data_IF_290691949721
#
_entry.id   IF_290691949721
#
_cell.length_a   1.000
_cell.length_b   1.000
_cell.length_c   1.000
_cell.angle_alpha   90.00
_cell.angle_beta   90.00
_cell.angle_gamma   90.00
#
_symmetry.space_group_name_H-M   'P 1'
#
loop_
_entity.id
_entity.type
_entity.pdbx_description
1 polymer ?
#
# COMPACT_ATOMS: atom_id res chain seq x y z
N UNK A 1 34.36 10.71 12.25
CA UNK A 1 33.50 10.36 11.08
C UNK A 1 32.36 9.18 11.38
N UNK A 2 31.62 9.36 11.87
CA UNK A 2 30.83 8.38 12.42
C UNK A 2 30.83 6.84 11.11
N UNK A 3 30.83 5.62 12.54
CA UNK A 3 31.36 4.40 11.89
C UNK A 3 30.67 3.62 11.02
N UNK A 4 30.97 3.71 9.83
CA UNK A 4 30.11 3.11 8.43
C UNK A 4 29.26 1.90 8.54
N UNK A 5 29.87 0.74 9.20
CA UNK A 5 29.02 -0.20 10.02
C UNK A 5 28.47 -0.37 11.20
N UNK A 6 28.62 0.64 11.37
CA UNK A 6 27.33 1.04 12.52
C UNK A 6 26.41 1.42 12.38
N UNK A 7 25.21 0.40 13.04
CA UNK A 7 23.48 0.79 13.07
C UNK A 7 23.57 2.16 14.01
N UNK A 8 24.16 2.81 14.39
CA UNK A 8 23.99 4.06 15.39
C UNK A 8 23.98 5.42 14.49
N UNK A 9 23.48 6.30 14.87
CA UNK A 9 23.45 7.67 14.77
C UNK A 9 22.78 8.06 13.53
N UNK A 10 22.73 9.40 12.77
CA UNK A 10 22.15 9.83 11.61
C UNK A 10 23.05 10.34 10.62
N UNK A 11 22.60 9.92 9.33
CA UNK A 11 22.82 10.08 8.12
C UNK A 11 22.23 11.22 7.39
N UNK A 12 23.20 11.96 6.84
CA UNK A 12 22.50 13.48 6.04
C UNK A 12 22.55 13.05 4.70
N UNK A 13 21.28 13.38 3.88
CA UNK A 13 20.58 12.68 2.60
C UNK A 13 22.08 12.59 1.35
N UNK A 14 22.98 13.85 1.57
CA UNK A 14 24.13 13.57 0.79
C UNK A 14 25.59 12.85 0.85
N UNK A 15 25.10 12.34 1.96
CA UNK A 15 26.69 11.40 2.49
C UNK A 15 25.91 9.90 2.49
N UNK A 16 24.50 9.58 2.59
CA UNK A 16 23.48 8.53 2.29
C UNK A 16 23.59 8.22 0.83
N UNK A 17 23.23 9.56 -0.48
CA UNK A 17 23.38 9.32 -1.59
C UNK A 17 24.43 8.37 -2.22
N UNK A 18 26.14 9.34 -1.78
CA UNK A 18 27.13 8.86 -1.56
C UNK A 18 27.06 7.20 -1.55
N UNK A 19 27.13 6.74 -0.21
CA UNK A 19 27.25 5.59 0.13
C UNK A 19 26.59 4.88 -0.46
N UNK A 20 25.37 4.70 -0.66
CA UNK A 20 24.13 3.58 -1.45
C UNK A 20 24.31 3.71 -2.46
N UNK A 21 24.76 4.89 -3.44
CA UNK A 21 25.58 4.72 -4.90
C UNK A 21 27.00 3.46 -4.80
N UNK A 22 27.68 3.77 -3.96
CA UNK A 22 28.75 2.77 -3.77
C UNK A 22 28.45 1.76 -4.01
N UNK A 23 27.67 1.48 -2.74
CA UNK A 23 26.73 0.01 -2.22
C UNK A 23 26.48 -0.51 -3.72
N UNK A 24 25.66 0.13 -4.43
CA UNK A 24 24.86 -0.41 -5.73
C UNK A 24 25.94 -0.70 -6.73
N UNK A 25 26.90 0.75 -6.77
CA UNK A 25 27.89 -0.02 -8.39
C UNK A 25 28.60 -1.46 -7.52
N UNK A 26 29.12 -2.11 -6.00
CA UNK A 26 29.62 -3.05 -5.88
C UNK A 26 28.58 -4.08 -6.20
N UNK A 27 27.11 -3.94 -5.57
CA UNK A 27 26.18 -4.99 -6.08
C UNK A 27 26.25 -5.20 -7.77
N UNK A 28 26.20 -3.72 -8.52
CA UNK A 28 26.22 -3.97 -9.85
C UNK A 28 27.99 -4.59 -10.46
N UNK A 29 28.44 -4.74 -9.81
CA UNK A 29 30.25 -5.54 -9.83
C UNK A 29 29.57 -7.34 -9.82
N UNK A 30 28.92 -7.45 -8.30
CA UNK A 30 28.37 -8.92 -8.03
C UNK A 30 27.69 -9.43 -9.12
N UNK A 31 26.73 -8.28 -9.45
CA UNK A 31 25.85 -8.83 -10.72
C UNK A 31 26.86 -9.06 -12.14
N UNK A 32 27.69 -8.56 -12.51
CA UNK A 32 27.97 -8.37 -14.09
C UNK A 32 28.92 -9.81 -13.34
N UNK A 33 29.43 -10.24 -12.05
CA UNK A 33 30.42 -11.44 -12.32
C UNK A 33 29.54 -12.52 -12.46
N UNK A 34 28.10 -12.52 -12.06
CA UNK A 34 27.54 -13.37 -11.98
C UNK A 34 26.88 -13.65 -13.80
N UNK A 35 26.72 -12.87 -14.07
CA UNK A 35 26.53 -13.21 -15.70
C UNK A 35 28.00 -13.41 -16.24
N UNK A 36 28.75 -13.13 -16.49
CA UNK A 36 29.95 -13.36 -16.82
C UNK A 36 30.35 -15.31 -16.57
N UNK A 37 30.15 -15.41 -15.45
CA UNK A 37 30.22 -16.44 -14.69
C UNK A 37 29.03 -17.74 -15.38
N UNK A 38 28.08 -16.91 -16.19
CA UNK A 38 26.46 -17.62 -16.38
C UNK A 38 27.33 -17.87 -18.02
N UNK A 39 27.84 -16.60 -19.00
CA UNK A 39 28.46 -17.24 -19.97
C UNK A 39 29.32 -17.85 -20.41
N UNK A 40 30.72 -18.07 -19.56
CA UNK A 40 31.56 -19.04 -19.85
C UNK A 40 31.52 -20.44 -19.94
N UNK A 41 29.83 -20.88 -19.84
CA UNK A 41 29.99 -22.14 -19.56
C UNK A 41 30.21 -23.08 -18.36
N UNK A 42 30.81 -22.44 -17.23
CA UNK A 42 31.47 -23.03 -16.14
C UNK A 42 30.77 -24.11 -15.43
N UNK A 43 31.06 -25.53 -15.76
CA UNK A 43 29.84 -26.79 -15.43
C UNK A 43 29.75 -26.74 -13.85
N UNK A 44 29.26 -27.43 -12.97
CA UNK A 44 28.74 -27.68 -12.10
C UNK A 44 29.79 -28.48 -10.98
N UNK A 45 30.46 -29.21 -11.93
CA UNK A 45 31.31 -29.68 -11.30
C UNK A 45 32.64 -29.60 -11.39
N UNK A 46 33.30 -27.64 -11.78
CA UNK A 46 34.19 -27.55 -11.83
C UNK A 46 34.42 -27.51 -10.39
N UNK A 47 35.23 -27.56 -9.72
CA UNK A 47 35.95 -26.92 -8.46
C UNK A 47 35.96 -25.62 -8.03
N UNK A 48 36.20 -24.82 -9.51
CA UNK A 48 35.97 -23.25 -9.11
C UNK A 48 34.61 -22.76 -8.99
N UNK A 49 33.62 -23.53 -9.15
CA UNK A 49 31.92 -23.66 -8.43
C UNK A 49 32.14 -23.53 -7.46
N UNK A 50 32.20 -24.63 -6.36
CA UNK A 50 32.63 -25.10 -5.05
C UNK A 50 33.30 -23.70 -4.72
N UNK A 51 33.77 -23.40 -4.80
CA UNK A 51 34.70 -21.80 -3.84
C UNK A 51 34.17 -20.40 -4.26
N UNK A 52 33.78 -20.18 -5.84
CA UNK A 52 33.10 -19.18 -6.22
C UNK A 52 31.65 -18.49 -5.08
N UNK A 53 30.68 -19.41 -5.22
CA UNK A 53 29.22 -19.39 -4.96
C UNK A 53 29.26 -19.02 -3.41
N UNK A 54 29.84 -19.52 -2.73
CA UNK A 54 29.62 -19.19 -1.67
C UNK A 54 30.57 -17.67 -0.95
N UNK A 55 31.71 -17.73 -1.33
CA UNK A 55 32.27 -16.44 -1.47
C UNK A 55 31.14 -15.30 -1.65
N UNK A 56 30.57 -15.45 -3.26
CA UNK A 56 29.88 -14.69 -4.00
C UNK A 56 28.95 -14.02 -3.35
N UNK A 57 27.88 -15.06 -2.21
CA UNK A 57 27.02 -15.15 -1.43
C UNK A 57 27.21 -14.34 -0.28
N UNK A 58 28.58 -14.62 0.64
CA UNK A 58 28.73 -13.86 1.55
C UNK A 58 28.92 -12.12 1.16
N UNK A 59 29.65 -11.85 0.16
CA UNK A 59 29.81 -10.74 -0.22
C UNK A 59 28.74 -10.02 -0.67
N UNK A 60 27.49 -10.40 -1.17
CA UNK A 60 26.55 -10.25 -1.69
C UNK A 60 25.31 -9.73 0.21
N UNK A 61 25.48 -10.58 0.63
CA UNK A 61 24.96 -10.41 2.44
C UNK A 61 25.56 -9.22 2.69
N UNK A 62 26.94 -9.08 2.92
CA UNK A 62 28.14 -7.84 3.22
C UNK A 62 27.55 -7.07 2.46
N UNK A 63 26.85 -6.78 1.45
CA UNK A 63 26.71 -5.49 0.82
C UNK A 63 25.09 -5.42 0.83
N UNK A 64 24.72 -5.97 1.10
CA UNK A 64 22.82 -5.89 1.42
C UNK A 64 23.35 -5.22 2.66
N UNK A 65 23.54 -5.66 3.77
CA UNK A 65 23.86 -5.41 5.05
C UNK A 65 24.41 -3.80 5.39
N UNK A 66 25.28 -3.87 4.64
CA UNK A 66 26.00 -2.12 4.36
C UNK A 66 25.11 -1.39 3.69
N UNK A 67 23.81 -1.53 2.83
CA UNK A 67 23.16 -0.91 2.31
C UNK A 67 21.69 -1.04 3.33
N UNK A 68 21.54 -1.66 4.02
CA UNK A 68 20.77 -1.25 5.29
C UNK A 68 21.01 -0.63 6.49
N UNK A 69 21.72 -0.77 6.47
CA UNK A 69 22.97 0.20 7.69
C UNK A 69 22.60 1.27 7.10
N UNK A 70 23.35 1.91 6.44
CA UNK A 70 23.17 3.93 5.24
C UNK A 70 21.48 3.55 5.90
N UNK A 71 20.86 2.83 5.22
CA UNK A 71 18.98 3.21 5.17
C UNK A 71 19.15 3.43 6.44
N UNK A 72 19.32 2.85 7.43
CA UNK A 72 18.71 2.26 8.89
C UNK A 72 18.85 3.74 9.27
N UNK A 73 20.23 4.21 8.98
CA UNK A 73 21.08 5.84 9.85
C UNK A 73 20.25 6.93 8.92
N UNK A 74 19.69 6.80 7.80
CA UNK A 74 19.05 7.80 7.07
C UNK A 74 17.50 8.03 7.44
N UNK A 75 16.93 6.76 7.86
CA UNK A 75 15.48 7.00 8.75
C UNK A 75 15.74 7.17 10.36
N UNK A 76 16.51 7.15 10.70
CA UNK A 76 16.97 7.56 11.97
C UNK A 76 16.94 9.11 11.86
N UNK A 77 17.77 9.90 11.06
CA UNK A 77 17.66 11.20 10.32
C UNK A 77 16.23 11.75 10.16
N UNK A 78 15.62 11.27 9.94
CA UNK A 78 14.08 11.78 9.58
C UNK A 78 12.79 11.44 10.67
N UNK A 79 13.94 10.97 11.97
CA UNK A 79 12.71 10.29 13.18
C UNK A 79 12.23 8.59 13.13
N UNK A 80 12.39 8.45 11.99
CA UNK A 80 11.62 7.08 12.19
C UNK A 80 12.84 6.17 12.43
N UNK A 81 11.95 4.83 12.49
CA UNK A 81 12.34 3.56 13.07
C UNK A 81 13.54 2.94 11.77
N UNK A 82 14.86 2.31 12.38
CA UNK A 82 15.40 1.71 11.29
C UNK A 82 14.80 0.74 10.50
N UNK A 83 14.00 0.11 11.14
CA UNK A 83 13.26 -0.88 10.75
C UNK A 83 12.73 -0.79 9.24
N UNK A 84 12.35 0.37 9.17
CA UNK A 84 11.58 0.85 7.69
C UNK A 84 12.87 0.48 6.86
N UNK A 85 13.74 0.10 6.88
CA UNK A 85 14.77 0.12 5.74
C UNK A 85 14.56 -0.87 4.80
N UNK A 86 13.62 -2.38 5.09
CA UNK A 86 12.93 -2.97 4.73
C UNK A 86 11.99 -2.90 3.53
N UNK A 87 11.13 -1.67 3.82
CA UNK A 87 10.55 -1.55 2.91
C UNK A 87 10.87 -1.33 1.76
N UNK A 88 10.22 -1.95 0.94
CA UNK A 88 10.61 -1.81 -0.91
C UNK A 88 10.90 -0.46 -1.89
N UNK A 89 11.43 -0.24 -2.25
CA UNK A 89 12.04 1.41 -2.63
C UNK A 89 12.28 2.39 -2.12
N UNK A 90 12.41 2.18 -0.23
CA UNK A 90 12.21 3.25 0.88
C UNK A 90 13.28 4.24 0.23
N UNK A 91 14.43 3.57 -0.29
CA UNK A 91 16.19 3.88 -0.61
C UNK A 91 15.69 5.60 -1.22
N UNK A 92 14.55 5.44 -2.38
CA UNK A 92 14.39 6.17 -3.57
C UNK A 92 14.09 7.47 -2.73
N UNK A 93 12.90 7.65 -1.94
CA UNK A 93 12.44 8.82 -1.13
C UNK A 93 13.09 9.40 -0.19
N UNK A 94 14.51 8.70 0.55
CA UNK A 94 15.17 9.04 1.34
C UNK A 94 16.09 9.70 0.97
N UNK A 95 16.54 9.83 -0.51
CA UNK A 95 17.40 10.89 -1.18
C UNK A 95 17.12 12.19 -1.43
N UNK A 96 16.14 12.46 -1.30
CA UNK A 96 15.02 13.62 -1.81
C UNK A 96 14.68 14.43 -0.27
N UNK A 97 14.62 13.85 0.39
CA UNK A 97 13.71 14.04 2.23
C UNK A 97 15.04 14.99 2.80
N UNK A 98 14.39 16.25 3.38
CA UNK A 98 15.05 16.81 4.10
C UNK A 98 15.72 16.16 5.65
N UNK A 99 16.29 15.79 6.51
CA UNK A 99 16.39 15.35 7.73
C UNK A 99 16.34 16.61 8.92
N UNK A 100 15.65 16.04 9.97
CA UNK A 100 15.09 16.39 11.37
C UNK A 100 16.02 17.79 11.78
N UNK A 101 15.79 18.80 11.86
CA UNK A 101 16.93 19.73 12.63
C UNK A 101 16.88 19.50 14.19
N UNK A 102 18.25 19.36 14.79
CA UNK A 102 18.39 19.80 16.39
C UNK A 102 18.73 17.89 16.65
N UNK A 103 18.30 17.47 18.09
CA UNK A 103 18.40 16.38 18.40
C UNK A 103 17.49 15.57 18.11
N UNK A 104 17.30 14.07 18.22
CA UNK A 104 16.40 13.38 18.36
C UNK A 104 16.81 12.19 19.26
N UNK A 105 15.56 11.20 18.94
CA UNK A 105 16.22 9.87 19.37
C UNK A 105 17.90 9.21 19.14
N UNK A 106 17.68 9.36 17.95
CA UNK A 106 19.07 8.65 17.50
C UNK A 106 20.51 9.41 17.36
N UNK A 107 20.24 11.28 18.41
CA UNK A 107 21.11 11.59 18.29
C UNK A 107 21.16 13.03 17.73
N UNK A 108 22.53 13.58 17.74
CA UNK A 108 22.39 14.89 17.10
C UNK A 108 22.15 15.40 16.10
N UNK A 109 21.54 15.99 15.23
CA UNK A 109 21.80 16.25 13.75
C UNK A 109 23.20 16.64 12.99
N UNK A 110 23.16 15.74 12.12
CA UNK A 110 24.75 15.56 11.32
C UNK A 110 25.08 16.86 10.64
N UNK A 111 23.88 17.78 11.01
CA UNK A 111 24.08 19.46 10.38
C UNK A 111 23.06 20.46 11.08
N UNK A 112 24.12 21.02 12.04
CA UNK A 112 23.43 22.65 11.97
C UNK A 112 22.16 23.15 11.74
N UNK A 113 21.18 23.55 12.20
CA UNK A 113 20.40 24.17 10.57
C UNK A 113 19.49 25.55 11.57
N UNK A 114 19.58 26.60 10.95
CA UNK A 114 17.91 27.20 11.29
C UNK A 114 16.76 26.63 11.02
N UNK A 115 15.82 26.48 11.69
CA UNK A 115 14.47 26.30 11.77
C UNK A 115 13.61 26.48 10.66
N UNK A 116 13.09 25.28 9.66
CA UNK A 116 12.55 25.54 8.40
C UNK A 116 11.53 26.44 8.64
N UNK A 117 11.61 27.32 7.78
CA UNK A 117 10.30 28.02 7.82
C UNK A 117 8.88 27.03 7.25
N UNK A 118 7.59 27.01 7.87
CA UNK A 118 6.45 26.71 7.41
C UNK A 118 5.88 27.89 6.06
N UNK A 119 5.61 26.82 5.59
CA UNK A 119 4.50 27.52 4.64
C UNK A 119 3.22 27.59 5.67
N UNK A 120 3.01 28.36 5.91
CA UNK A 120 1.83 28.57 6.70
C UNK A 120 0.67 29.34 5.79
N UNK A 121 -0.41 28.85 5.94
CA UNK A 121 -1.48 29.26 5.32
C UNK A 121 -2.19 28.83 4.33
N UNK A 122 -2.12 27.22 4.06
CA UNK A 122 -3.31 26.41 3.57
C UNK A 122 -4.44 26.16 4.16
N UNK A 123 -5.56 26.63 3.84
CA UNK A 123 -6.78 26.51 4.74
C UNK A 123 -7.51 25.05 3.69
N UNK A 124 -7.95 24.38 4.02
CA UNK A 124 -8.99 23.27 3.49
C UNK A 124 -9.95 23.65 3.62
N UNK A 125 -10.94 24.09 2.05
CA UNK A 125 -12.04 23.69 2.29
C UNK A 125 -12.83 22.27 2.50
N UNK A 126 -13.47 22.23 3.63
CA UNK A 126 -13.63 21.06 4.14
C UNK A 126 -14.99 20.12 2.67
N UNK A 127 -15.58 21.57 2.23
CA UNK A 127 -16.79 21.38 1.82
C UNK A 127 -16.61 21.20 -0.19
N UNK A 128 -15.33 21.19 -0.28
CA UNK A 128 -14.74 21.35 -1.76
C UNK A 128 -13.65 20.34 -1.97
N UNK A 129 -14.19 19.24 -2.75
CA UNK A 129 -13.66 18.18 -3.21
C UNK A 129 -12.87 18.44 -4.22
N UNK A 130 -12.02 17.54 -4.63
CA UNK A 130 -10.32 17.79 -6.03
C UNK A 130 -10.26 19.30 -5.87
N UNK A 131 -10.36 19.54 -4.09
CA UNK A 131 -9.21 21.37 -5.05
C UNK A 131 -7.92 20.98 -5.09
N UNK A 132 -7.43 21.61 -6.16
CA UNK A 132 -6.39 21.57 -6.73
C UNK A 132 -5.77 20.19 -7.40
N UNK A 133 -6.55 19.20 -8.33
CA UNK A 133 -6.62 17.91 -8.48
C UNK A 133 -4.85 17.78 -9.43
N UNK A 134 -4.67 18.84 -9.89
CA UNK A 134 -2.75 18.81 -10.31
C UNK A 134 -1.84 19.36 -9.47
N UNK A 135 -1.98 19.25 -8.93
CA UNK A 135 -1.39 20.20 -7.18
C UNK A 135 -1.05 19.12 -6.28
N UNK A 136 0.22 18.97 -5.93
CA UNK A 136 0.60 18.08 -4.62
C UNK A 136 0.53 18.98 -3.09
N UNK A 137 0.36 19.91 -3.42
CA UNK A 137 -0.33 21.06 -2.04
C UNK A 137 -1.77 20.70 -1.25
N UNK A 138 -1.32 20.94 -0.13
CA UNK A 138 -2.82 20.87 0.98
C UNK A 138 -2.61 19.39 1.46
N UNK A 139 -3.93 18.75 1.72
CA UNK A 139 -4.48 17.14 2.10
C UNK A 139 -5.65 17.20 1.62
N UNK A 140 -5.44 15.41 1.34
CA UNK A 140 -6.75 14.45 1.50
C UNK A 140 -6.96 13.65 1.87
N UNK A 141 -8.54 13.36 2.33
CA UNK A 141 -8.61 12.02 2.85
C UNK A 141 -8.95 10.92 2.30
N UNK A 142 -8.68 9.91 2.81
CA UNK A 142 -8.89 8.54 1.96
C UNK A 142 -10.16 8.30 1.19
N UNK A 143 -11.19 8.91 1.70
CA UNK A 143 -12.30 8.66 0.29
C UNK A 143 -12.26 9.70 -0.47
N UNK A 144 -11.65 11.07 -1.34
CA UNK A 144 -11.27 11.76 -1.58
C UNK A 144 -9.84 10.60 -2.46
N UNK A 145 -9.02 10.22 -1.96
CA UNK A 145 -7.67 9.62 -2.51
C UNK A 145 -8.42 8.10 -3.27
N UNK A 146 -9.34 7.49 -2.46
CA UNK A 146 -10.16 6.38 -3.21
C UNK A 146 -11.04 6.32 -4.35
N UNK A 147 -11.94 7.23 -4.61
CA UNK A 147 -11.84 8.13 -5.79
C UNK A 147 -11.66 8.59 -6.76
N UNK A 148 -10.27 9.04 -6.42
CA UNK A 148 -8.91 9.45 -7.46
C UNK A 148 -8.34 8.22 -7.99
N UNK A 149 -8.05 7.31 -7.22
CA UNK A 149 -7.12 6.13 -7.28
C UNK A 149 -8.35 5.36 -8.57
N UNK A 150 -9.49 5.30 -8.22
CA UNK A 150 -10.69 4.65 -9.32
C UNK A 150 -10.60 5.64 -10.15
N UNK A 151 -11.17 6.73 -10.21
CA UNK A 151 -10.71 7.82 -11.64
C UNK A 151 -9.77 7.20 -12.63
N UNK A 152 -8.28 7.31 -11.73
CA UNK A 152 -6.78 6.80 -12.55
C UNK A 152 -7.26 5.01 -13.21
N UNK A 153 -7.54 4.59 -12.25
CA UNK A 153 -7.62 3.16 -12.82
C UNK A 153 -8.65 2.72 -14.12
N UNK A 154 -9.76 3.70 -14.12
CA UNK A 154 -10.58 3.40 -14.99
C UNK A 154 -10.41 4.27 -16.28
N UNK A 155 -9.45 5.26 -15.91
CA UNK A 155 -9.06 6.57 -17.50
C UNK A 155 -7.82 5.57 -17.70
N UNK A 156 -6.91 4.62 -17.18
CA UNK A 156 -6.07 3.61 -17.85
C UNK A 156 -6.24 2.97 -18.14
N UNK A 157 -7.16 1.92 -18.01
CA UNK A 157 -8.27 1.03 -18.32
C UNK A 157 -8.85 1.13 -19.69
N UNK A 158 -9.67 2.17 -19.83
CA UNK A 158 -10.48 2.93 -21.08
C UNK A 158 -9.22 2.83 -22.45
N UNK A 159 -8.16 3.72 -21.90
CA UNK A 159 -7.21 3.99 -22.81
C UNK A 159 -6.40 2.98 -23.41
N UNK A 160 -5.81 1.82 -22.22
CA UNK A 160 -5.47 0.54 -22.73
C UNK A 160 -6.78 -0.44 -23.55
N UNK A 161 -7.89 -0.18 -23.01
CA UNK A 161 -8.51 -1.17 -24.02
C UNK A 161 -9.03 -0.38 -25.61
N UNK A 162 -9.03 0.84 -25.69
CA UNK A 162 -8.83 1.55 -26.67
C UNK A 162 -7.43 0.89 -27.54
N UNK A 163 -6.76 1.26 -27.19
CA UNK A 163 -5.80 0.33 -27.73
C UNK A 163 -5.73 -1.11 -28.44
N UNK A 164 -6.42 -1.96 -27.22
CA UNK A 164 -6.39 -3.21 -27.38
C UNK A 164 -7.38 -3.38 -28.49
N UNK A 165 -7.97 -2.67 -28.71
CA UNK A 165 -9.25 -3.09 -29.74
C UNK A 165 -8.57 -2.45 -31.02
N UNK A 166 -7.96 -1.64 -31.10
CA UNK A 166 -7.52 -1.19 -32.13
C UNK A 166 -6.22 -1.86 -33.13
N UNK A 167 -5.44 -2.41 -31.85
CA UNK A 167 -4.52 -3.60 -32.62
C UNK A 167 -5.24 -4.57 -32.61
N UNK A 168 -5.80 -5.15 -32.19
CA UNK A 168 -6.65 -6.29 -32.35
C UNK A 168 -6.86 -6.59 -33.91
N UNK A 169 -7.74 -5.24 -34.22
CA UNK A 169 -8.52 -4.96 -35.21
C UNK A 169 -7.05 -4.93 -36.66
N UNK A 170 -5.87 -4.34 -36.43
CA UNK A 170 -5.00 -4.19 -37.10
C UNK A 170 -4.29 -5.05 -37.15
N UNK A 171 -4.37 -6.23 -36.75
CA UNK A 171 -3.57 -7.77 -36.84
C UNK A 171 -4.71 -8.58 -37.79
N UNK A 172 -5.64 -8.27 -38.02
CA UNK A 172 -6.82 -9.19 -38.90
C UNK A 172 -6.66 -8.42 -39.95
N UNK A 173 -6.05 -7.21 -40.43
CA UNK A 173 -6.18 -6.42 -41.58
C UNK A 173 -5.09 -6.14 -42.62
N UNK A 174 -4.95 -6.41 -43.38
CA UNK A 174 -3.21 -6.15 -44.32
C UNK A 174 -2.73 -5.19 -44.79
N UNK A 175 -3.17 -4.03 -43.87
CA UNK A 175 -2.61 -2.74 -44.12
C UNK A 175 -2.99 -1.62 -43.77
N UNK A 176 -4.81 -0.96 -43.63
CA UNK A 176 -5.37 -0.09 -43.24
C UNK A 176 -5.48 0.27 -41.67
N UNK A 177 -5.70 -0.70 -40.56
CA UNK A 177 -5.60 -0.63 -39.65
C UNK A 177 -4.94 0.09 -38.84
N UNK A 178 -3.60 -0.33 -39.32
CA UNK A 178 -2.24 0.10 -38.86
C UNK A 178 -1.82 1.84 -38.40
N UNK A 179 -2.33 2.72 -39.02
CA UNK A 179 -2.14 3.48 -38.88
C UNK A 179 -3.38 4.30 -38.07
N UNK A 180 -4.13 3.67 -37.82
CA UNK A 180 -5.03 4.38 -36.68
C UNK A 180 -4.83 3.68 -35.25
N UNK A 181 -4.20 2.10 -35.62
CA UNK A 181 -3.74 1.66 -34.37
C UNK A 181 -2.95 2.13 -33.55
N UNK A 182 -2.05 2.84 -34.47
CA UNK A 182 -0.34 3.61 -34.08
C UNK A 182 -0.63 5.08 -33.60
N UNK A 183 -2.13 5.70 -34.26
CA UNK A 183 -2.11 7.13 -33.76
C UNK A 183 -2.94 7.03 -32.20
N UNK A 184 -4.31 5.79 -32.51
CA UNK A 184 -4.67 5.36 -30.96
C UNK A 184 -3.32 5.13 -29.65
N UNK A 185 -2.73 4.55 -29.88
CA UNK A 185 -1.33 4.57 -29.11
C UNK A 185 -1.01 5.67 -28.94
N UNK A 186 -0.35 6.33 -29.83
CA UNK A 186 -0.11 7.07 -29.45
C UNK A 186 -0.28 8.51 -28.66
N UNK A 187 -1.92 8.51 -28.96
CA UNK A 187 -2.52 9.75 -28.32
C UNK A 187 -3.14 8.97 -26.68
N UNK A 188 -3.43 7.66 -26.93
CA UNK A 188 -3.62 7.38 -25.58
C UNK A 188 -2.31 7.31 -24.28
N UNK A 189 -0.86 7.40 -24.92
CA UNK A 189 0.33 7.39 -24.33
C UNK A 189 0.72 8.69 -24.18
N UNK A 190 -0.02 9.83 -24.70
CA UNK A 190 0.13 11.30 -24.34
C UNK A 190 -0.71 11.35 -23.12
N UNK A 191 -2.16 11.24 -23.29
CA UNK A 191 -2.86 11.30 -22.85
C UNK A 191 -2.75 10.57 -20.73
N UNK A 192 -2.06 9.64 -21.03
CA UNK A 192 -1.38 8.95 -19.84
C UNK A 192 -0.62 9.81 -18.72
N UNK A 193 0.14 10.88 -19.34
CA UNK A 193 0.93 11.92 -19.02
C UNK A 193 -0.03 12.80 -17.36
N UNK A 194 -1.44 13.57 -17.86
CA UNK A 194 -1.90 13.96 -17.03
C UNK A 194 -2.59 13.22 -16.03
N UNK A 195 -2.66 12.03 -16.37
CA UNK A 195 -3.71 10.94 -15.41
C UNK A 195 -2.60 10.68 -14.25
N UNK A 196 -1.45 10.44 -14.80
CA UNK A 196 -0.22 9.81 -14.32
C UNK A 196 -0.02 11.50 -13.02
N UNK A 197 -0.20 12.28 -13.62
CA UNK A 197 0.35 13.63 -13.35
C UNK A 197 -0.89 13.75 -11.87
N UNK A 198 -2.36 13.75 -12.05
CA UNK A 198 -3.14 13.66 -11.17
C UNK A 198 -3.24 13.11 -10.36
N UNK A 199 -2.94 11.74 -10.33
CA UNK A 199 -2.59 10.27 -9.13
C UNK A 199 -1.28 10.56 -8.60
N UNK A 200 -0.41 11.30 -9.31
CA UNK A 200 0.86 11.48 -8.32
C UNK A 200 0.94 12.60 -7.28
N UNK A 201 -0.34 13.56 -7.65
CA UNK A 201 -0.69 14.78 -7.38
C UNK A 201 -1.70 14.52 -5.52
N UNK A 202 -2.52 13.80 -6.14
CA UNK A 202 -3.46 13.20 -4.75
C UNK A 202 -2.61 12.11 -3.95
N UNK A 203 -1.95 11.41 -4.42
CA UNK A 203 -1.11 10.58 -3.49
C UNK A 203 -0.17 11.22 -2.55
N UNK A 204 0.04 12.29 -2.84
CA UNK A 204 1.03 13.54 -2.30
C UNK A 204 0.64 14.08 -1.47
N UNK A 205 -0.87 14.71 -1.73
CA UNK A 205 -1.91 15.03 -0.69
C UNK A 205 -2.23 13.94 0.56
N UNK A 206 -2.31 12.73 0.01
CA UNK A 206 -2.84 11.70 0.99
C UNK A 206 -1.67 11.73 2.14
N UNK A 207 -0.35 11.37 1.50
CA UNK A 207 1.18 11.23 2.67
C UNK A 207 1.00 12.38 3.16
N UNK A 208 0.60 13.77 3.21
CA UNK A 208 0.48 14.99 3.71
C UNK A 208 -0.37 14.83 4.27
N UNK A 209 -1.19 14.01 4.82
CA UNK A 209 -2.90 13.76 5.47
C UNK A 209 -2.07 13.31 6.80
N UNK A 210 -1.37 12.52 6.28
CA UNK A 210 -0.57 11.76 7.23
C UNK A 210 0.30 11.87 8.12
N UNK A 211 0.90 12.95 7.81
CA UNK A 211 2.26 13.85 8.39
C UNK A 211 3.51 13.62 7.87
N UNK A 212 3.68 12.33 6.31
CA UNK A 212 4.61 11.81 5.74
C UNK A 212 4.84 12.94 4.36
N UNK A 213 6.04 12.83 4.15
CA UNK A 213 6.59 13.63 2.43
C UNK A 213 6.01 13.44 1.53
N UNK A 214 5.35 14.68 1.08
CA UNK A 214 4.96 13.80 -0.25
C UNK A 214 6.18 13.17 -1.41
N UNK A 215 7.39 13.12 -0.82
CA UNK A 215 7.98 12.19 -2.05
C UNK A 215 8.20 10.38 -2.01
N UNK A 216 7.56 10.61 -0.29
CA UNK A 216 7.05 8.94 -0.04
C UNK A 216 6.30 8.04 -1.18
N UNK A 217 5.51 8.90 -2.18
CA UNK A 217 5.07 8.59 -3.38
C UNK A 217 6.04 7.96 -4.39
N UNK A 218 7.22 8.13 -4.29
CA UNK A 218 8.19 7.43 -5.09
C UNK A 218 8.39 5.62 -4.97
N UNK A 219 8.18 5.55 -3.69
CA UNK A 219 7.69 3.75 -3.33
C UNK A 219 6.20 3.47 -3.53
N UNK A 220 6.23 2.45 -4.37
CA UNK A 220 4.40 1.56 -4.64
C UNK A 220 4.25 0.92 -3.98
N UNK A 221 4.74 0.86 -2.89
CA UNK A 221 4.18 -0.11 -1.63
C UNK A 221 2.76 0.93 -0.85
N UNK A 222 3.21 2.40 -0.93
CA UNK A 222 2.15 3.59 -0.46
C UNK A 222 0.81 3.39 -0.99
N UNK A 223 1.03 3.78 -2.11
CA UNK A 223 -0.43 3.30 -3.09
C UNK A 223 -1.74 2.59 -2.39
N UNK A 224 -1.62 1.50 -2.02
CA UNK A 224 -2.24 0.93 -1.48
C UNK A 224 -2.63 0.72 0.09
N UNK A 225 -1.37 1.28 0.50
CA UNK A 225 -1.40 1.54 2.38
C UNK A 225 -2.32 2.60 2.69
N UNK A 226 -2.49 3.56 1.45
CA UNK A 226 -2.73 4.95 2.27
C UNK A 226 -4.43 4.95 1.73
N UNK A 227 -4.65 4.11 1.61
CA UNK A 227 -6.60 3.56 1.77
C UNK A 227 -6.98 3.14 2.89
N UNK A 228 -5.47 2.64 3.59
CA UNK A 228 -6.63 2.49 4.92
C UNK A 228 -5.90 3.03 6.04
N UNK A 229 -4.41 3.76 5.91
CA UNK A 229 -4.50 4.64 6.70
C UNK A 229 -4.66 5.82 7.46
N UNK A 230 -5.01 6.23 8.91
CA UNK A 230 -5.80 6.83 9.32
C UNK A 230 -5.10 8.33 9.32
N UNK A 231 -6.17 9.35 8.81
CA UNK A 231 -5.88 11.19 9.36
C UNK A 231 -4.77 10.96 10.30
N UNK A 232 -4.08 12.35 10.23
CA UNK A 232 -3.38 12.83 11.34
C UNK A 232 -4.39 14.16 11.86
N UNK A 233 -5.27 14.20 13.56
CA UNK A 233 -6.16 14.90 13.58
C UNK A 233 -5.63 15.96 13.56
N UNK A 234 -4.07 16.53 14.07
CA UNK A 234 -3.81 17.92 14.06
C UNK A 234 -3.77 18.53 12.68
N UNK A 235 -3.98 19.71 13.05
CA UNK A 235 -3.28 20.68 11.50
C UNK A 235 -1.67 20.23 11.46
N UNK A 236 -1.18 20.26 10.32
CA UNK A 236 0.60 20.37 10.09
C UNK A 236 0.93 21.03 9.17
N UNK A 237 2.18 20.92 9.07
CA UNK A 237 3.09 22.13 8.13
C UNK A 237 2.09 21.63 6.51
N UNK A 238 1.46 20.89 6.01
CA UNK A 238 0.92 20.76 5.21
C UNK A 238 -0.38 21.49 4.85
N UNK A 239 -1.07 21.75 5.60
CA UNK A 239 -2.57 22.28 6.32
C UNK A 239 -3.36 22.09 6.79
N UNK A 240 -4.37 22.57 7.18
CA UNK A 240 -5.38 22.53 8.32
C UNK A 240 -5.71 21.02 8.13
N UNK A 241 -6.82 20.50 8.76
CA UNK A 241 -7.42 18.90 9.08
C UNK A 241 -8.29 19.32 7.60
N UNK A 242 -8.35 18.65 6.31
CA UNK A 242 -10.02 18.40 5.73
C UNK A 242 -11.15 17.77 5.75
N UNK A 243 -11.18 17.68 7.47
CA UNK A 243 -12.79 17.03 8.17
C UNK A 243 -13.08 18.26 9.35
N UNK A 244 -14.69 18.68 8.87
CA UNK A 244 -15.56 18.95 10.01
C UNK A 244 -14.97 18.80 11.41
N UNK A 245 -14.99 20.07 12.03
CA UNK A 245 -15.06 19.69 13.63
C UNK A 245 -16.79 19.20 13.91
N UNK A 246 -16.69 17.41 14.59
CA UNK A 246 -18.01 17.41 15.19
C UNK A 246 -17.93 17.72 16.18
N UNK A 247 -19.35 19.03 16.31
CA UNK A 247 -19.29 19.20 17.90
C UNK A 247 -18.57 18.08 19.25
N UNK A 248 -18.15 19.10 19.68
CA UNK A 248 -16.85 18.88 20.83
C UNK A 248 -18.05 17.84 22.34
N UNK A 249 -19.29 18.43 22.25
CA UNK A 249 -20.64 17.60 22.50
C UNK A 249 -20.29 16.02 22.31
N UNK A 250 -20.42 15.48 23.63
CA UNK A 250 -20.24 13.67 23.27
C UNK A 250 -21.69 13.37 23.49
N UNK A 251 -21.69 12.63 22.27
CA UNK A 251 -23.05 12.05 21.99
C UNK A 251 -23.65 11.43 23.01
N UNK A 252 -25.13 11.02 23.50
CA UNK A 252 -25.60 10.67 24.86
C UNK A 252 -24.81 8.85 25.23
N UNK A 253 -24.49 8.42 23.78
CA UNK A 253 -24.43 6.99 24.39
C UNK A 253 -22.59 6.90 24.72
N UNK A 254 -22.00 8.05 24.42
CA UNK A 254 -20.52 8.28 24.53
C UNK A 254 -20.22 8.20 26.42
N UNK A 255 -21.03 9.18 27.02
CA UNK A 255 -21.74 9.05 28.19
C UNK A 255 -21.62 7.80 29.32
N UNK A 256 -22.24 7.21 28.17
CA UNK A 256 -22.92 6.06 29.00
C UNK A 256 -22.11 4.94 29.06
N UNK A 257 -20.93 4.74 28.33
CA UNK A 257 -19.82 4.00 27.85
C UNK A 257 -18.49 4.69 27.81
N UNK A 258 -18.13 5.10 29.24
CA UNK A 258 -16.91 5.74 29.45
C UNK A 258 -16.25 4.46 29.78
N UNK A 259 -14.90 4.13 28.96
CA UNK A 259 -14.07 2.92 29.39
C UNK A 259 -14.48 1.91 28.53
N UNK A 260 -15.35 1.91 27.61
CA UNK A 260 -15.59 0.56 26.99
C UNK A 260 -13.82 0.27 25.67
N UNK A 261 -13.55 -0.74 26.38
CA UNK A 261 -12.29 -1.02 25.33
C UNK A 261 -12.41 -1.47 23.82
N UNK A 262 -11.58 -0.73 23.20
CA UNK A 262 -11.65 -0.95 21.63
C UNK A 262 -11.55 -2.63 20.93
N UNK A 263 -12.97 -3.07 20.33
CA UNK A 263 -12.73 -4.52 19.56
C UNK A 263 -11.87 -4.55 19.22
N UNK A 264 -11.02 -5.56 19.20
CA UNK A 264 -10.36 -6.54 18.57
C UNK A 264 -10.71 -6.28 16.44
N UNK A 265 -10.25 -5.91 15.85
CA UNK A 265 -10.17 -6.58 14.57
C UNK A 265 -10.18 -8.09 14.19
N UNK A 266 -11.53 -9.02 13.66
CA UNK A 266 -11.41 -10.06 13.06
C UNK A 266 -11.91 -10.78 14.14
N UNK A 267 -12.94 -10.25 14.88
CA UNK A 267 -13.47 -11.25 15.53
C UNK A 267 -14.57 -11.91 14.98
N UNK A 268 -14.54 -13.25 15.18
CA UNK A 268 -15.40 -14.59 14.41
C UNK A 268 -15.71 -13.81 13.14
N UNK A 269 -14.46 -14.00 11.89
CA UNK A 269 -14.92 -13.95 10.59
C UNK A 269 -15.60 -14.54 9.99
N UNK A 270 -16.15 -15.82 10.27
CA UNK A 270 -17.03 -16.49 10.08
C UNK A 270 -18.66 -16.70 10.42
N UNK A 271 -18.53 -15.55 11.02
CA UNK A 271 -19.80 -15.33 11.73
C UNK A 271 -20.83 -14.42 10.88
N UNK A 272 -21.98 -14.62 10.92
CA UNK A 272 -23.24 -13.32 11.17
C UNK A 272 -23.20 -12.43 11.22
N UNK A 273 -23.04 -12.48 12.73
CA UNK A 273 -23.32 -11.81 14.24
C UNK A 273 -22.48 -10.65 14.11
N UNK A 274 -23.12 -9.56 14.80
CA UNK A 274 -22.36 -8.25 15.09
C UNK A 274 -22.02 -7.40 13.46
N UNK A 275 -20.86 -6.35 14.17
CA UNK A 275 -20.78 -5.67 13.07
C UNK A 275 -19.30 -5.32 12.43
N UNK A 276 -18.85 -4.92 11.68
CA UNK A 276 -17.96 -5.08 10.92
C UNK A 276 -17.48 -3.31 10.46
N UNK A 277 -16.41 -2.82 10.91
CA UNK A 277 -15.99 -1.24 10.15
C UNK A 277 -15.66 -1.18 8.92
N UNK A 278 -16.11 -0.33 7.94
CA UNK A 278 -15.35 -0.52 6.43
C UNK A 278 -13.86 -0.60 6.29
N UNK A 279 -13.35 -0.70 7.24
CA UNK A 279 -11.72 -0.69 7.31
C UNK A 279 -11.60 -2.48 7.30
N UNK A 280 -12.39 -2.74 8.73
CA UNK A 280 -11.92 -4.21 8.49
C UNK A 280 -12.41 -5.43 6.86
N UNK A 281 -13.72 -4.82 7.01
CA UNK A 281 -14.77 -5.03 5.97
C UNK A 281 -13.92 -5.28 4.61
N UNK A 282 -12.71 -3.96 3.99
CA UNK A 282 -12.38 -3.58 2.74
C UNK A 282 -11.00 -4.89 3.19
N UNK A 283 -10.36 -4.84 4.24
CA UNK A 283 -9.09 -5.70 4.43
C UNK A 283 -9.93 -7.15 4.25
N UNK A 284 -10.71 -7.81 4.88
CA UNK A 284 -11.63 -8.42 4.57
C UNK A 284 -11.56 -9.03 3.09
N UNK A 285 -11.86 -8.16 2.25
CA UNK A 285 -12.22 -8.50 0.70
C UNK A 285 -10.76 -8.49 0.32
N UNK A 286 -9.47 -7.87 0.61
CA UNK A 286 -8.92 -8.25 0.35
C UNK A 286 -8.15 -9.85 0.68
N UNK A 287 -7.98 -9.96 1.90
CA UNK A 287 -8.24 -11.29 2.44
C UNK A 287 -8.65 -12.27 1.34
N UNK A 288 -9.79 -12.20 1.10
CA UNK A 288 -10.54 -12.85 0.53
C UNK A 288 -9.70 -13.13 -1.18
N UNK A 289 -9.69 -11.99 -1.74
CA UNK A 289 -9.89 -12.42 -3.22
C UNK A 289 -8.22 -12.59 -2.94
N UNK A 290 -6.88 -12.44 -2.44
CA UNK A 290 -5.23 -12.89 -2.21
C UNK A 290 -5.53 -14.04 -1.67
N UNK A 291 -6.21 -14.97 -0.82
CA UNK A 291 -6.44 -16.43 -0.86
C UNK A 291 -7.00 -17.20 -1.55
N UNK A 292 -7.98 -16.48 -2.14
CA UNK A 292 -8.91 -16.98 -3.11
C UNK A 292 -7.53 -17.32 -4.50
N UNK A 293 -6.90 -16.38 -4.89
CA UNK A 293 -5.43 -16.54 -5.74
C UNK A 293 -4.35 -17.29 -5.41
N UNK A 294 -4.01 -17.25 -3.98
CA UNK A 294 -2.92 -18.06 -3.74
C UNK A 294 -3.36 -19.36 -3.86
N UNK A 295 -4.57 -19.49 -3.25
CA UNK A 295 -4.95 -21.02 -3.21
C UNK A 295 -5.42 -21.93 -4.69
N UNK A 296 -5.94 -21.09 -5.58
CA UNK A 296 -5.76 -21.05 -6.98
C UNK A 296 -4.42 -21.70 -7.71
N UNK A 297 -3.65 -21.00 -7.34
CA UNK A 297 -1.92 -20.83 -7.59
C UNK A 297 -1.51 -21.90 -7.35
N UNK A 298 -1.56 -22.14 -6.10
CA UNK A 298 -0.88 -23.55 -5.41
C UNK A 298 -1.65 -24.62 -6.09
N UNK A 299 -2.77 -24.80 -6.26
CA UNK A 299 -3.52 -25.74 -6.43
C UNK A 299 -3.23 -26.46 -7.84
N UNK A 300 -2.86 -24.92 -8.65
CA UNK A 300 -2.70 -24.93 -10.18
C UNK A 300 -1.09 -25.83 -10.36
N UNK A 301 -0.32 -25.45 -8.81
CA UNK A 301 1.10 -25.88 -9.17
C UNK A 301 1.03 -27.31 -8.79
N UNK A 302 0.40 -27.81 -7.50
CA UNK A 302 0.60 -29.35 -7.37
C UNK A 302 -0.63 -29.95 -8.23
N UNK A 303 -1.32 -29.44 -9.23
CA UNK A 303 -2.26 -30.37 -10.23
C UNK A 303 -0.81 -29.91 -11.35
N UNK A 304 -0.33 -29.39 -11.68
CA UNK A 304 0.94 -29.85 -12.71
C UNK A 304 1.99 -30.52 -12.60
N UNK A 305 1.97 -30.82 -11.34
CA UNK A 305 3.06 -31.54 -11.16
C UNK A 305 2.58 -32.83 -10.83
N UNK A 306 1.28 -33.24 -10.12
CA UNK A 306 0.94 -34.51 -9.58
C UNK A 306 0.13 -35.01 -11.34
N UNK A 307 -0.41 -34.49 -11.77
CA UNK A 307 -0.95 -34.85 -13.25
C UNK A 307 -0.43 -35.65 -14.06
N UNK A 308 1.26 -34.29 -14.13
CA UNK A 308 2.11 -34.91 -15.12
C UNK A 308 3.22 -36.29 -14.96
N UNK A 309 3.12 -36.57 -13.34
CA UNK A 309 3.70 -37.95 -13.13
C UNK A 309 3.02 -38.90 -12.45
N UNK A 310 1.41 -38.52 -12.56
CA UNK A 310 0.50 -39.38 -11.91
C UNK A 310 -0.63 -40.40 -12.94
N UNK A 311 -0.25 -39.62 -14.32
CA UNK A 311 -1.52 -39.89 -15.57
C UNK A 311 -2.92 -39.97 -15.32
N UNK A 312 -3.41 -38.81 -14.16
CA UNK A 312 -4.80 -38.77 -14.15
C UNK A 312 -5.66 -37.88 -15.42
N UNK A 313 -5.39 -38.68 -16.52
CA UNK A 313 -5.92 -37.37 -17.72
C UNK A 313 -7.49 -37.82 -17.42
N UNK A 314 -8.06 -38.52 -16.48
CA UNK A 314 -9.77 -38.84 -16.96
C UNK A 314 -10.46 -38.28 -15.88
N UNK A 315 -11.27 -38.74 -15.58
CA UNK A 315 -12.53 -38.33 -14.96
C UNK A 315 -12.65 -38.02 -13.61
N UNK A 316 -11.80 -39.40 -12.70
CA UNK A 316 -11.30 -38.85 -11.97
C UNK A 316 -10.24 -37.79 -10.95
N UNK A 317 -9.22 -37.36 -12.02
CA UNK A 317 -8.46 -36.18 -11.85
C UNK A 317 -9.20 -35.33 -12.22
N UNK A 318 -10.18 -34.88 -12.91
CA UNK A 318 -11.17 -33.69 -13.16
C UNK A 318 -11.88 -33.89 -11.69
N UNK A 319 -12.54 -34.67 -11.30
CA UNK A 319 -13.41 -34.88 -10.12
C UNK A 319 -12.49 -34.35 -9.10
N UNK A 320 -11.41 -34.68 -8.86
CA UNK A 320 -10.16 -33.90 -7.77
C UNK A 320 -10.27 -32.83 -7.84
N UNK A 321 -10.04 -32.15 -8.80
CA UNK A 321 -10.07 -30.63 -9.15
C UNK A 321 -11.60 -30.24 -9.06
N UNK A 322 -12.60 -30.39 -9.06
CA UNK A 322 -13.76 -29.72 -8.92
C UNK A 322 -13.63 -29.86 -7.23
N UNK A 323 -14.06 -31.13 -6.60
CA UNK A 323 -13.88 -30.78 -5.43
C UNK A 323 -13.32 -29.92 -4.72
N UNK A 324 -11.92 -29.67 -5.28
CA UNK A 324 -11.03 -28.32 -4.83
C UNK A 324 -11.18 -27.43 -5.02
N UNK A 325 -11.67 -26.63 -6.36
CA UNK A 325 -12.67 -26.25 -6.18
C UNK A 325 -13.92 -25.29 -6.09
N UNK A 326 -14.45 -26.46 -5.43
CA UNK A 326 -16.05 -26.31 -4.75
C UNK A 326 -15.61 -25.93 -3.58
N UNK A 327 -14.42 -26.25 -2.79
CA UNK A 327 -14.11 -26.31 -1.27
C UNK A 327 -13.59 -25.06 -0.97
N UNK A 328 -12.84 -24.57 -2.21
CA UNK A 328 -12.42 -22.91 -2.16
C UNK A 328 -13.23 -22.18 -2.27
N UNK A 329 -14.35 -22.15 -3.64
CA UNK A 329 -15.34 -21.40 -3.50
C UNK A 329 -16.17 -21.41 -2.45
N UNK A 330 -16.69 -22.59 -1.88
CA UNK A 330 -17.74 -22.23 -1.04
C UNK A 330 -17.16 -21.65 0.29
N UNK A 331 -15.60 -21.75 0.62
CA UNK A 331 -15.59 -21.63 1.98
C UNK A 331 -15.01 -19.59 1.63
N UNK A 332 -14.91 -19.13 0.42
CA UNK A 332 -14.61 -17.65 -0.12
C UNK A 332 -16.43 -17.23 -0.29
N UNK A 333 -17.13 -18.20 -0.69
CA UNK A 333 -18.48 -17.67 -0.68
C UNK A 333 -19.05 -17.38 1.10
N UNK A 334 -18.48 -18.65 1.42
CA UNK A 334 -19.09 -18.74 3.18
C UNK A 334 -18.41 -16.83 3.69
N UNK A 335 -17.19 -16.81 3.37
CA UNK A 335 -16.14 -16.09 4.38
C UNK A 335 -16.99 -13.91 3.51
N UNK A 336 -17.19 -13.96 2.22
CA UNK A 336 -17.65 -12.73 1.97
C UNK A 336 -19.35 -12.68 2.48
N UNK A 337 -19.61 -13.75 2.42
CA UNK A 337 -21.46 -13.07 2.89
C UNK A 337 -21.34 -12.83 4.59
N UNK A 338 -20.56 -13.98 5.11
CA UNK A 338 -20.41 -13.58 6.74
C UNK A 338 -19.83 -11.71 6.83
N UNK A 339 -18.71 -11.35 6.43
CA UNK A 339 -18.10 -10.04 6.49
C UNK A 339 -19.25 -8.88 5.84
N UNK A 340 -19.94 -9.38 3.90
CA UNK A 340 -20.62 -8.30 3.64
C UNK A 340 -21.77 -8.11 4.81
N UNK A 341 -22.69 -9.13 5.33
CA UNK A 341 -23.82 -9.32 6.17
C UNK A 341 -23.12 -8.30 7.29
N UNK A 342 -22.49 -8.44 8.22
CA UNK A 342 -21.76 -7.85 9.10
C UNK A 342 -21.64 -6.38 9.00
N UNK A 343 -21.12 -6.14 7.65
CA UNK A 343 -20.92 -4.74 6.94
C UNK A 343 -21.77 -3.64 6.75
N UNK A 344 -23.01 -4.54 6.31
CA UNK A 344 -25.03 -4.14 6.56
C UNK A 344 -25.18 -4.05 7.88
N UNK A 345 -24.98 -5.01 8.88
CA UNK A 345 -25.59 -4.87 10.49
C UNK A 345 -24.89 -3.51 10.88
N UNK A 346 -23.96 -2.58 10.14
CA UNK A 346 -23.25 -1.73 10.59
C UNK A 346 -24.06 -0.41 10.13
N UNK A 347 -24.43 -0.43 9.23
CA UNK A 347 -25.60 0.22 8.77
C UNK A 347 -26.65 0.47 8.88
N UNK A 348 -27.35 -0.89 9.69
CA UNK A 348 -28.68 -0.73 10.57
C UNK A 348 -28.86 -1.88 9.23
N UNK A 349 -29.00 -2.36 8.31
CA UNK A 349 -29.23 -3.10 7.01
C UNK A 349 -29.46 -4.14 7.04
N UNK A 350 -30.51 -5.25 6.74
CA UNK A 350 -30.41 -6.45 6.81
C UNK A 350 -29.53 -7.06 5.94
N UNK A 351 -28.83 -8.27 6.54
CA UNK A 351 -27.29 -9.17 6.28
C UNK A 351 -27.83 -9.56 4.95
N UNK A 352 -29.02 -9.75 4.43
CA UNK A 352 -29.64 -10.59 2.96
C UNK A 352 -29.12 -9.99 1.71
N UNK A 353 -29.06 -8.31 2.09
CA UNK A 353 -28.50 -7.49 1.37
C UNK A 353 -27.38 -7.80 0.99
N UNK A 354 -26.51 -8.66 1.12
CA UNK A 354 -25.07 -9.27 0.87
C UNK A 354 -25.18 -9.93 -0.46
N UNK A 355 -25.98 -10.28 -0.86
CA UNK A 355 -26.22 -11.07 -2.50
C UNK A 355 -26.76 -10.20 -3.60
N UNK A 356 -26.98 -8.48 -3.12
CA UNK A 356 -27.48 -7.07 -4.62
C UNK A 356 -25.76 -7.21 -4.99
N UNK A 357 -25.69 -7.01 -6.45
CA UNK A 357 -25.01 -6.83 -7.35
C UNK A 357 -24.23 -5.29 -7.00
N UNK A 358 -22.81 -5.47 -6.75
CA UNK A 358 -22.27 -4.06 -6.71
C UNK A 358 -22.20 -3.71 -5.15
N UNK A 359 -22.77 -4.09 -3.97
CA UNK A 359 -23.05 -3.69 -2.68
C UNK A 359 -21.71 -4.06 -2.02
N UNK A 360 -20.65 -5.07 -2.13
CA UNK A 360 -19.61 -5.33 -1.43
C UNK A 360 -18.77 -3.85 -2.13
N UNK A 361 -18.97 -2.95 -3.30
CA UNK A 361 -18.09 -1.67 -3.20
C UNK A 361 -18.58 -1.00 -2.55
N UNK A 362 -19.89 -0.64 -2.69
CA UNK A 362 -20.25 0.58 -2.23
C UNK A 362 -20.03 0.65 -0.54
N UNK A 363 -20.51 -0.25 0.10
CA UNK A 363 -19.95 -0.88 1.48
C UNK A 363 -18.93 -0.56 2.16
N UNK A 364 -17.54 0.21 1.36
CA UNK A 364 -16.13 0.07 1.41
C UNK A 364 -16.50 2.06 1.75
N UNK A 365 -17.48 2.81 1.63
CA UNK A 365 -17.53 4.15 1.40
C UNK A 365 -18.44 4.62 2.26
N UNK A 366 -19.32 3.97 2.57
CA UNK A 366 -20.76 4.23 3.25
C UNK A 366 -19.85 4.20 4.92
N UNK A 367 -20.55 5.37 5.72
CA UNK A 367 -20.39 5.25 7.23
C UNK A 367 -20.89 4.31 7.36
N UNK A 368 -20.84 3.55 9.10
CA UNK A 368 -21.38 2.88 9.91
C UNK A 368 -22.74 3.52 10.80
N UNK A 369 -23.47 3.26 11.41
CA UNK A 369 -24.27 4.39 12.17
C UNK A 369 -23.71 4.06 13.42
N UNK A 370 -24.27 5.90 13.88
CA UNK A 370 -23.61 6.07 15.29
C UNK A 370 -24.19 5.48 16.32
N UNK A 371 -23.39 4.84 17.63
CA UNK A 371 -23.77 4.51 18.62
C UNK A 371 -23.99 2.97 18.26
N UNK A 372 -24.96 1.95 19.23
CA UNK A 372 -25.72 0.61 19.30
C UNK A 372 -26.50 1.03 18.42
N UNK A 373 -26.36 -0.31 17.44
CA UNK A 373 -28.10 -0.51 16.73
C UNK A 373 -28.44 -1.65 16.73
N UNK A 374 -29.69 -2.58 16.47
CA UNK A 374 -29.87 -3.74 16.35
C UNK A 374 -29.29 -4.87 16.46
N UNK A 375 -28.20 -4.19 15.49
CA UNK A 375 -27.25 -5.93 15.40
C UNK A 375 -25.81 -5.87 16.49
N UNK A 376 -26.21 -4.88 17.37
CA UNK A 376 -24.97 -4.46 18.53
C UNK A 376 -24.43 -3.12 18.75
N UNK A 377 -23.24 -3.37 19.64
CA UNK A 377 -22.66 -2.10 19.68
C UNK A 377 -21.71 -1.37 18.69
N UNK A 378 -21.44 0.03 18.98
CA UNK A 378 -20.35 0.63 17.68
C UNK A 378 -18.98 -0.45 17.90
N UNK A 379 -18.42 -0.61 16.49
CA UNK A 379 -17.32 -1.48 16.53
C UNK A 379 -15.81 -0.22 17.21
N UNK A 380 -16.17 1.15 17.03
CA UNK A 380 -16.01 1.91 17.22
C UNK A 380 -15.69 2.63 18.65
N UNK A 381 -14.85 2.96 19.69
CA UNK A 381 -14.60 3.22 20.94
C UNK A 381 -14.10 3.96 20.54
N UNK A 382 -14.52 5.38 20.46
CA UNK A 382 -14.13 6.60 21.35
C UNK A 382 -12.89 6.29 22.23
N UNK A 383 -12.53 6.50 21.96
CA UNK A 383 -10.90 6.54 23.34
C UNK A 383 -10.86 8.07 23.31
N UNK A 384 -11.53 8.94 24.19
CA UNK A 384 -10.89 9.78 24.42
C UNK A 384 -9.69 9.50 25.53
N UNK A 385 -8.43 9.95 25.15
CA UNK A 385 -7.52 10.38 26.23
C UNK A 385 -7.98 12.07 26.32
N UNK A 386 -8.44 12.09 26.90
CA UNK A 386 -8.54 13.57 27.89
C UNK A 386 -6.85 13.77 28.49
N UNK A 387 -6.23 14.57 27.92
CA UNK A 387 -5.17 14.71 28.62
C UNK A 387 -5.34 15.29 29.64
N UNK A 388 -5.48 15.15 30.95
CA UNK A 388 -5.60 15.67 32.12
C UNK A 388 -4.45 16.34 32.02
N UNK A 389 -5.12 17.71 31.94
CA UNK A 389 -4.24 19.26 32.51
C UNK A 389 -3.99 18.74 33.72
N UNK A 390 -2.87 18.36 34.36
CA UNK A 390 -2.28 18.80 35.18
C UNK A 390 -1.88 19.98 35.37
N UNK A 391 -3.24 20.64 36.37
CA UNK A 391 -2.32 21.93 36.94
C UNK A 391 -1.92 21.33 38.17
N UNK A 392 -0.60 21.36 38.87
CA UNK A 392 0.06 21.41 39.85
C UNK A 392 1.35 22.42 39.39
#
# INVERSE_FOLDING_TARGET
MQAVFSYKGRLRRRDFALLILAGYLVLGIFLGCLIWYSVTGVKADDPRFLSFFPLFYLGLIAVGVFICLQTAKRLHDLGYSGWFCLVPYIQLPLLFIEGESGSNEYGSAPKVRAAEHHDEGFVNDPDKMFLRPFSGRGRIRRKEYAISAIIQVLSVAALGFMCYIQVAEALKDNGTGWMLAITTCAVSGLLLIPIAWFGLAQEVKRLHDIGFSGWFCLSPVFVIALLFVPSVNATNRWGTRPKREESLEPLPWELEHEGAVATRMFRNPFSFRGRIRRTEYAISMICLIVGVYISSALFAFFAVLFFHQAGFDGWLGWTVVAVFLFAVLGFAIWFYLAQTAKRLHDIDAPGLFCLAYGIALALIFIDGTKGPNRYGAMPKVLGRTIEEKSEV
#
